data_IF_689040779852
#
_entry.id   IF_689040779852
#
_cell.length_a   1.000
_cell.length_b   1.000
_cell.length_c   1.000
_cell.angle_alpha   90.00
_cell.angle_beta   90.00
_cell.angle_gamma   90.00
#
_symmetry.space_group_name_H-M   'P 1'
#
loop_
_entity.id
_entity.type
_entity.pdbx_description
1 polymer ?
#
# COMPACT_ATOMS: atom_id res chain seq x y z
N UNK A 1 45.20 26.03 -3.14
CA UNK A 1 44.94 24.87 -4.83
C UNK A 1 44.24 23.75 -3.73
N UNK A 2 42.78 23.62 -3.39
CA UNK A 2 42.23 22.52 -2.31
C UNK A 2 41.76 21.56 -3.01
N UNK A 3 42.25 20.37 -2.69
CA UNK A 3 41.32 19.44 -3.42
C UNK A 3 39.98 19.11 -2.75
N UNK A 4 39.18 19.15 -3.96
CA UNK A 4 37.54 18.64 -4.02
C UNK A 4 37.88 17.08 -3.11
N UNK A 5 37.04 16.93 -2.33
CA UNK A 5 36.73 15.53 -1.96
C UNK A 5 36.36 14.41 -2.93
N UNK A 6 36.69 13.56 -3.27
CA UNK A 6 36.12 12.66 -4.50
C UNK A 6 34.89 12.17 -4.13
N UNK A 7 33.84 12.57 -4.65
CA UNK A 7 32.73 11.51 -4.45
C UNK A 7 32.70 10.17 -5.02
N UNK A 8 32.10 9.56 -3.73
CA UNK A 8 32.45 8.19 -3.39
C UNK A 8 31.12 7.77 -4.10
N UNK A 9 30.88 6.90 -5.50
CA UNK A 9 30.33 6.55 -6.40
C UNK A 9 29.35 5.45 -5.09
N UNK A 10 28.22 5.46 -5.24
CA UNK A 10 27.06 5.11 -4.02
C UNK A 10 27.34 2.75 -5.25
N UNK A 11 27.38 2.12 -4.30
CA UNK A 11 27.44 1.07 -4.85
C UNK A 11 26.09 0.30 -5.80
N UNK A 12 26.40 -0.15 -6.88
CA UNK A 12 25.42 -0.35 -7.82
C UNK A 12 24.54 -1.29 -6.76
N UNK A 13 23.31 -0.75 -6.83
CA UNK A 13 22.27 -1.84 -6.02
C UNK A 13 22.14 -3.20 -6.78
N UNK A 14 21.96 -4.37 -5.99
CA UNK A 14 22.00 -5.83 -6.26
C UNK A 14 21.08 -5.96 -7.42
N UNK A 15 21.18 -6.77 -8.20
CA UNK A 15 20.09 -7.02 -9.06
C UNK A 15 18.89 -7.39 -8.49
N UNK A 16 17.32 -6.84 -8.62
CA UNK A 16 16.44 -7.33 -8.15
C UNK A 16 16.12 -8.82 -8.53
N UNK A 17 15.89 -9.14 -7.28
CA UNK A 17 15.22 -10.93 -7.45
C UNK A 17 13.83 -10.66 -8.29
N UNK A 18 13.82 -11.25 -9.48
CA UNK A 18 12.31 -11.22 -10.32
C UNK A 18 10.89 -11.21 -9.41
N UNK A 19 10.21 -10.72 -10.01
CA UNK A 19 8.83 -11.24 -9.39
C UNK A 19 8.73 -12.77 -9.64
N UNK A 20 8.43 -13.69 -9.11
CA UNK A 20 8.26 -14.90 -9.30
C UNK A 20 6.52 -14.75 -7.81
N UNK A 21 5.54 -14.84 -8.51
CA UNK A 21 4.55 -15.54 -8.36
C UNK A 21 4.79 -16.78 -7.48
N UNK A 22 5.33 -16.85 -6.75
CA UNK A 22 4.94 -18.30 -5.58
C UNK A 22 3.54 -18.66 -5.81
N UNK A 23 3.20 -19.63 -6.71
CA UNK A 23 1.95 -20.33 -6.84
C UNK A 23 2.18 -21.49 -5.47
N UNK A 24 1.04 -21.66 -4.73
CA UNK A 24 0.15 -22.15 -4.12
C UNK A 24 1.35 -23.57 -3.29
N UNK A 25 2.29 -23.97 -3.40
CA UNK A 25 3.29 -24.73 -2.63
C UNK A 25 3.96 -24.50 -1.64
N UNK A 26 3.75 -23.40 -0.90
CA UNK A 26 4.64 -23.26 0.50
C UNK A 26 3.50 -23.42 1.03
N UNK A 27 3.91 -24.93 1.75
CA UNK A 27 3.15 -25.16 3.54
C UNK A 27 3.28 -23.75 4.49
N UNK A 28 1.46 -23.73 4.96
CA UNK A 28 0.88 -22.17 4.73
C UNK A 28 2.03 -21.80 6.11
N UNK A 29 2.52 -20.78 5.69
CA UNK A 29 3.91 -20.13 6.83
C UNK A 29 2.77 -19.53 7.57
N UNK A 30 3.13 -20.62 8.92
CA UNK A 30 2.43 -19.70 10.57
C UNK A 30 3.01 -18.63 10.32
N UNK A 31 2.44 -17.17 10.58
CA UNK A 31 2.66 -15.91 11.50
C UNK A 31 3.93 -16.15 12.23
N UNK A 32 4.56 -15.30 12.43
CA UNK A 32 5.76 -15.52 13.14
C UNK A 32 5.51 -15.00 14.63
N UNK A 33 4.33 -14.38 14.73
CA UNK A 33 3.67 -13.68 16.03
C UNK A 33 2.17 -14.48 16.05
N UNK A 34 2.02 -14.66 17.18
CA UNK A 34 0.02 -15.72 17.21
C UNK A 34 -0.82 -14.14 16.56
N UNK A 35 -1.52 -14.66 15.75
CA UNK A 35 -3.16 -13.47 15.72
C UNK A 35 -4.08 -13.72 16.87
N UNK A 36 -4.22 -12.24 17.45
CA UNK A 36 -5.32 -11.99 18.50
C UNK A 36 -6.31 -12.19 18.05
N UNK A 37 -7.25 -13.60 18.28
CA UNK A 37 -8.81 -13.53 17.59
C UNK A 37 -9.92 -12.61 18.34
N UNK A 38 -10.65 -12.25 17.89
CA UNK A 38 -11.66 -11.40 18.67
C UNK A 38 -12.27 -12.05 20.05
N UNK A 39 -12.43 -13.44 20.11
CA UNK A 39 -12.59 -14.15 21.16
C UNK A 39 -11.39 -13.90 22.34
N UNK A 40 -10.29 -13.38 22.17
CA UNK A 40 -9.30 -13.58 22.49
C UNK A 40 -8.93 -12.35 23.26
N UNK A 41 -9.39 -11.50 22.16
CA UNK A 41 -9.14 -10.08 22.56
C UNK A 41 -10.02 -9.08 24.08
N UNK A 42 -7.98 -8.19 24.49
CA UNK A 42 -8.55 -7.76 26.27
C UNK A 42 -9.50 -6.63 25.76
N UNK A 43 -9.95 -5.46 26.52
CA UNK A 43 -11.20 -4.54 26.13
C UNK A 43 -10.77 -3.38 25.53
N UNK A 44 -9.10 -3.34 25.68
CA UNK A 44 -8.40 -1.99 24.72
C UNK A 44 -8.40 -2.55 23.17
N UNK A 45 -8.00 -3.90 23.06
CA UNK A 45 -8.17 -4.48 21.78
C UNK A 45 -9.46 -4.84 21.23
N UNK A 46 -10.48 -5.14 22.27
CA UNK A 46 -12.25 -5.18 21.29
C UNK A 46 -12.59 -3.89 20.84
N UNK A 47 -12.38 -2.85 21.36
CA UNK A 47 -12.64 -1.32 21.21
C UNK A 47 -11.77 -1.08 20.00
N UNK A 48 -10.76 -1.52 19.57
CA UNK A 48 -9.94 -1.08 18.13
C UNK A 48 -10.84 -1.88 17.16
N UNK A 49 -11.08 -2.99 17.42
CA UNK A 49 -11.44 -4.23 16.60
C UNK A 49 -12.95 -3.81 16.66
N UNK A 50 -13.93 -3.28 17.11
CA UNK A 50 -14.94 -2.77 16.77
C UNK A 50 -14.82 -2.09 16.03
N UNK A 51 -14.37 -0.39 15.70
CA UNK A 51 -13.98 0.00 15.03
C UNK A 51 -13.20 -0.39 13.81
N UNK A 52 -12.41 -1.67 14.00
CA UNK A 52 -12.05 -2.24 12.65
C UNK A 52 -13.58 -3.04 11.54
N UNK A 53 -14.31 -3.57 12.50
CA UNK A 53 -15.54 -3.82 11.73
C UNK A 53 -16.62 -3.16 11.31
N UNK A 54 -16.82 -1.87 11.97
CA UNK A 54 -17.36 -1.00 11.49
C UNK A 54 -16.98 -0.43 10.21
N UNK A 55 -15.22 -0.47 9.93
CA UNK A 55 -14.74 0.02 8.81
C UNK A 55 -14.90 -0.90 7.61
N UNK A 56 -14.15 -2.20 7.92
CA UNK A 56 -14.25 -3.42 6.98
C UNK A 56 -14.79 -4.31 7.17
N UNK A 57 -15.83 -4.29 7.82
CA UNK A 57 -16.93 -5.39 8.13
C UNK A 57 -15.85 -6.59 8.30
N UNK A 58 -14.84 -6.44 8.92
CA UNK A 58 -14.64 -8.15 9.49
C UNK A 58 -12.47 -7.65 9.85
N UNK A 59 -12.40 -8.66 10.95
CA UNK A 59 -11.03 -8.31 11.40
C UNK A 59 -10.07 -9.18 10.66
N UNK A 60 -9.01 -8.86 10.09
CA UNK A 60 -8.52 -9.18 9.12
C UNK A 60 -7.27 -9.83 9.52
N UNK A 61 -6.00 -11.00 9.35
CA UNK A 61 -4.92 -11.12 9.63
C UNK A 61 -4.09 -10.31 9.94
N UNK A 62 -4.05 -9.04 9.43
CA UNK A 62 -3.11 -8.29 9.40
C UNK A 62 -4.00 -7.47 10.73
N UNK A 63 -4.77 -7.02 11.15
CA UNK A 63 -5.47 -6.58 11.82
C UNK A 63 -5.58 -7.56 13.23
N UNK A 64 -5.50 -8.65 13.52
CA UNK A 64 -4.87 -9.87 14.19
C UNK A 64 -3.63 -9.82 14.67
N UNK A 65 -2.44 -9.52 14.37
CA UNK A 65 -0.75 -9.45 13.53
C UNK A 65 -0.83 -7.52 14.61
N UNK A 66 -1.55 -6.51 14.16
CA UNK A 66 -1.59 -5.37 14.65
C UNK A 66 -1.43 -5.44 16.21
N UNK A 67 -2.95 -6.12 16.43
CA UNK A 67 -3.42 -5.82 17.38
C UNK A 67 -2.59 -5.87 19.05
N UNK A 68 -1.57 -7.06 18.87
CA UNK A 68 -0.12 -6.43 19.54
C UNK A 68 -0.01 -5.62 20.29
N UNK A 69 -0.30 -4.45 19.77
CA UNK A 69 -0.17 -3.00 19.98
C UNK A 69 -1.90 -2.00 19.05
N UNK A 70 -2.79 -2.06 20.26
CA UNK A 70 -3.84 -1.87 19.81
C UNK A 70 -3.63 -0.30 19.29
N UNK A 71 -2.65 0.71 20.42
CA UNK A 71 -2.90 2.04 19.88
C UNK A 71 -2.01 2.26 17.70
N UNK A 72 -1.15 1.37 17.80
CA UNK A 72 -0.66 0.87 16.15
C UNK A 72 -1.66 1.11 15.01
N UNK A 73 -2.58 -0.32 15.61
CA UNK A 73 -3.60 -0.43 14.97
C UNK A 73 -4.76 0.33 14.99
N UNK A 74 -4.97 1.22 15.53
CA UNK A 74 -5.90 2.43 15.93
C UNK A 74 -5.65 3.77 14.53
N UNK A 75 -3.86 3.59 14.91
CA UNK A 75 -3.48 4.54 14.11
C UNK A 75 -3.18 4.18 12.69
N UNK A 76 -3.04 3.31 12.69
CA UNK A 76 -3.18 2.66 10.96
C UNK A 76 -5.10 2.56 10.45
N UNK A 77 -5.71 2.62 11.15
CA UNK A 77 -7.20 2.85 11.29
C UNK A 77 -7.65 4.20 10.63
N UNK A 78 -7.01 5.29 11.04
CA UNK A 78 -7.65 6.53 11.32
C UNK A 78 -7.23 7.42 10.15
N UNK A 79 -6.12 7.39 9.24
CA UNK A 79 -6.03 7.81 7.87
C UNK A 79 -6.58 6.86 6.80
N UNK A 80 -7.33 5.82 6.89
CA UNK A 80 -7.95 5.09 5.89
C UNK A 80 -9.53 5.37 6.13
N UNK A 81 -9.95 5.66 7.45
CA UNK A 81 -11.37 6.59 7.40
C UNK A 81 -11.12 7.89 7.12
N UNK A 82 -10.24 8.64 7.60
CA UNK A 82 -10.71 10.30 7.64
C UNK A 82 -9.93 10.53 6.19
N UNK A 83 -8.98 9.78 5.36
CA UNK A 83 -9.05 10.16 4.10
C UNK A 83 -9.81 9.25 3.21
N UNK A 84 -9.15 8.08 2.95
CA UNK A 84 -9.72 7.24 1.93
C UNK A 84 -11.84 6.99 2.13
N UNK A 85 -12.17 6.80 3.14
CA UNK A 85 -13.53 6.96 2.98
C UNK A 85 -14.13 7.85 2.91
N UNK A 86 -13.85 8.84 2.86
CA UNK A 86 -14.42 10.24 2.93
C UNK A 86 -14.02 10.53 1.48
N UNK A 87 -12.76 10.18 0.75
CA UNK A 87 -12.75 9.93 -0.37
C UNK A 87 -13.47 9.50 -1.27
N UNK A 88 -13.46 8.07 -0.85
CA UNK A 88 -14.99 7.34 -1.98
C UNK A 88 -16.09 8.02 -1.67
N UNK A 89 -16.73 8.72 -1.09
CA UNK A 89 -18.24 9.47 -1.24
C UNK A 89 -18.17 10.64 -1.81
N UNK A 90 -16.79 11.19 -1.96
CA UNK A 90 -16.59 12.83 -2.57
C UNK A 90 -15.79 13.06 -4.23
N UNK A 91 -15.07 11.87 -4.46
CA UNK A 91 -13.95 12.23 -5.03
C UNK A 91 -13.35 10.49 -5.80
N UNK A 92 -14.87 9.88 -6.16
CA UNK A 92 -14.38 8.40 -6.23
C UNK A 92 -13.08 7.75 -6.98
N UNK A 93 -13.13 8.84 -8.55
CA UNK A 93 -11.89 9.09 -9.61
C UNK A 93 -10.53 9.08 -8.72
N UNK A 94 -10.60 9.90 -7.89
CA UNK A 94 -9.02 10.05 -6.64
C UNK A 94 -8.90 8.73 -6.17
N UNK A 95 -9.98 8.47 -5.64
CA UNK A 95 -9.93 7.06 -5.18
C UNK A 95 -9.52 5.84 -6.10
N UNK A 96 -9.46 5.72 -6.77
CA UNK A 96 -9.06 4.86 -7.61
C UNK A 96 -7.34 5.45 -7.93
N UNK A 97 -7.10 6.74 -8.10
CA UNK A 97 -5.78 7.21 -7.89
C UNK A 97 -4.76 6.90 -6.59
N UNK A 98 -5.41 6.73 -6.00
CA UNK A 98 -4.72 6.26 -4.11
C UNK A 98 -4.88 4.81 -4.18
N UNK A 99 -5.54 3.60 -5.09
CA UNK A 99 -5.84 2.96 -5.01
C UNK A 99 -4.24 2.38 -5.76
N UNK A 100 -4.02 2.94 -7.12
CA UNK A 100 -2.92 3.23 -8.22
C UNK A 100 -1.42 3.18 -7.00
N UNK A 101 -1.69 4.24 -6.42
CA UNK A 101 -0.66 4.20 -5.45
C UNK A 101 0.02 3.11 -4.53
N UNK A 102 -1.37 2.67 -3.79
CA UNK A 102 -1.44 1.51 -2.92
C UNK A 102 -0.61 0.45 -3.92
N UNK A 103 -1.08 -0.08 -4.97
CA UNK A 103 -0.77 -1.09 -5.68
C UNK A 103 0.40 -1.04 -6.08
N UNK A 104 1.56 0.02 -6.64
CA UNK A 104 2.43 0.34 -6.88
C UNK A 104 3.50 0.21 -5.93
N UNK A 105 3.28 0.59 -4.50
CA UNK A 105 3.81 0.71 -3.51
C UNK A 105 4.24 -1.08 -3.08
N UNK A 106 2.70 -1.51 -3.17
CA UNK A 106 2.92 -3.00 -2.71
C UNK A 106 3.65 -3.58 -3.71
N UNK A 107 3.59 -3.76 -4.88
CA UNK A 107 4.16 -4.45 -5.99
C UNK A 107 5.71 -4.30 -5.81
N UNK A 108 6.51 -2.91 -5.62
CA UNK A 108 7.93 -2.79 -5.42
C UNK A 108 8.55 -3.21 -4.18
N UNK A 109 7.68 -3.57 -3.09
CA UNK A 109 8.00 -3.87 -1.72
C UNK A 109 7.94 -5.51 -2.18
N UNK A 110 7.36 -6.00 -3.01
CA UNK A 110 6.90 -7.82 -3.06
C UNK A 110 6.09 -7.96 -2.15
N UNK A 111 4.86 -7.24 -1.10
CA UNK A 111 4.06 -7.95 -0.25
C UNK A 111 2.58 -8.72 -0.82
N UNK A 112 2.92 -9.96 -0.88
CA UNK A 112 1.82 -10.96 -1.35
C UNK A 112 0.53 -10.80 -0.90
N UNK A 113 1.16 -10.00 0.61
CA UNK A 113 -0.38 -10.01 1.75
C UNK A 113 -1.15 -9.34 1.17
N UNK A 114 -0.14 -7.72 1.06
CA UNK A 114 -1.10 -6.50 0.72
C UNK A 114 -1.54 -6.29 -0.42
N UNK A 115 -0.64 -7.14 -1.52
CA UNK A 115 -1.49 -7.58 -3.04
C UNK A 115 -2.72 -8.07 -3.16
N UNK A 116 -2.97 -9.16 -2.38
CA UNK A 116 -3.75 -9.94 -2.05
C UNK A 116 -5.00 -9.42 -1.83
N UNK A 117 -5.33 -8.50 -1.17
CA UNK A 117 -6.30 -7.37 -1.10
C UNK A 117 -6.39 -6.62 -1.88
N UNK A 118 -5.43 -5.23 -2.24
CA UNK A 118 -5.13 -4.47 -2.87
C UNK A 118 -6.15 -3.88 -4.88
N UNK A 119 -5.36 -6.03 -5.27
CA UNK A 119 -5.80 -5.64 -6.29
C UNK A 119 -7.30 -6.49 -6.85
N UNK A 120 -8.17 -6.93 -5.85
CA UNK A 120 -9.11 -7.22 -5.81
C UNK A 120 -10.48 -5.84 -5.87
N UNK A 121 -9.61 -5.29 -4.63
CA UNK A 121 -10.18 -4.01 -4.42
C UNK A 121 -10.53 -2.76 -5.09
N UNK A 122 -8.78 -2.74 -6.08
CA UNK A 122 -8.90 -2.11 -7.03
C UNK A 122 -9.87 -2.06 -8.25
N UNK A 123 -10.20 -3.91 -8.74
CA UNK A 123 -11.05 -4.21 -9.53
C UNK A 123 -12.76 -3.29 -9.42
N UNK A 124 -12.93 -3.73 -7.93
CA UNK A 124 -14.29 -3.32 -7.30
C UNK A 124 -14.12 -1.68 -7.49
N UNK A 125 -13.19 -0.80 -7.21
CA UNK A 125 -13.18 0.12 -7.69
C UNK A 125 -13.54 0.73 -8.87
N UNK A 126 -13.40 0.10 -9.65
CA UNK A 126 -13.53 0.43 -10.58
C UNK A 126 -12.26 0.28 -11.90
N UNK A 127 -11.04 0.14 -11.51
CA UNK A 127 -9.90 -0.15 -12.58
C UNK A 127 -9.92 -1.42 -13.15
N UNK A 128 -9.99 -1.12 -14.50
CA UNK A 128 -9.11 -2.13 -15.04
C UNK A 128 -8.22 -3.24 -15.00
N UNK A 129 -7.95 -4.46 -15.42
CA UNK A 129 -6.61 -5.27 -15.07
C UNK A 129 -5.18 -4.76 -16.23
N UNK A 130 -5.51 -3.80 -17.00
CA UNK A 130 -4.62 -3.79 -17.75
C UNK A 130 -4.40 -1.79 -17.30
N UNK A 131 -4.69 -1.83 -16.52
CA UNK A 131 -4.31 -0.40 -15.50
C UNK A 131 -3.72 -0.76 -14.44
N UNK A 132 -4.39 -2.14 -13.66
CA UNK A 132 -3.68 -2.84 -12.47
C UNK A 132 -2.23 -3.20 -12.86
N UNK A 133 -2.36 -4.07 -13.82
CA UNK A 133 -1.21 -4.49 -14.96
C UNK A 133 0.27 -3.88 -14.77
N UNK A 134 -0.34 -2.86 -15.37
CA UNK A 134 0.58 -1.14 -15.80
C UNK A 134 0.93 -1.00 -14.54
N UNK A 135 0.42 -0.36 -13.66
CA UNK A 135 0.97 -0.10 -12.43
C UNK A 135 1.34 -0.73 -11.03
N UNK A 136 1.28 -2.30 -11.31
CA UNK A 136 2.58 -3.00 -11.12
C UNK A 136 3.85 -3.47 -11.67
N UNK A 137 3.97 -3.04 -13.02
CA UNK A 137 5.00 -3.07 -13.85
C UNK A 137 6.11 -2.12 -14.01
N UNK A 138 7.46 -2.03 -14.14
CA UNK A 138 8.05 -0.75 -14.63
C UNK A 138 7.56 0.06 -15.87
N UNK A 139 7.24 -0.05 -16.41
CA UNK A 139 6.91 0.02 -18.14
C UNK A 139 5.60 1.37 -17.65
N UNK A 140 5.04 1.43 -16.56
CA UNK A 140 3.78 2.14 -16.63
C UNK A 140 3.99 3.60 -17.43
N UNK A 141 4.89 4.25 -17.23
CA UNK A 141 4.83 5.64 -18.20
C UNK A 141 4.17 5.53 -19.70
N UNK A 142 4.79 4.37 -20.73
CA UNK A 142 4.52 4.35 -21.67
C UNK A 142 2.92 3.61 -21.94
N UNK A 143 2.53 3.15 -20.92
CA UNK A 143 0.96 2.16 -20.77
C UNK A 143 0.06 3.21 -21.47
N UNK A 144 -0.61 3.01 -22.79
CA UNK A 144 -1.62 3.90 -23.06
C UNK A 144 -3.32 3.52 -22.38
N UNK A 145 -3.19 2.79 -21.12
CA UNK A 145 -4.20 2.43 -20.28
C UNK A 145 -4.32 3.24 -19.34
N UNK A 146 -2.94 4.05 -19.03
CA UNK A 146 -3.07 5.00 -17.91
C UNK A 146 -3.06 6.42 -17.99
N UNK A 147 -3.47 7.57 -17.97
CA UNK A 147 -4.04 8.57 -18.15
C UNK A 147 -2.52 9.76 -17.74
N UNK A 148 -2.09 10.66 -17.60
CA UNK A 148 -1.08 11.64 -17.28
C UNK A 148 -1.08 11.53 -15.70
N UNK A 149 -2.55 12.25 -15.36
CA UNK A 149 -2.90 11.72 -14.09
C UNK A 149 -2.65 10.75 -12.86
N UNK A 150 -2.92 9.62 -13.36
CA UNK A 150 -2.13 8.49 -12.59
C UNK A 150 -0.84 7.92 -13.12
N UNK A 151 0.03 8.58 -14.37
CA UNK A 151 1.23 8.14 -14.56
C UNK A 151 2.06 8.87 -13.27
N UNK A 152 1.89 10.12 -13.40
CA UNK A 152 2.19 10.71 -12.42
C UNK A 152 2.32 10.77 -10.47
N UNK A 153 0.96 9.93 -10.45
CA UNK A 153 0.38 9.40 -9.24
C UNK A 153 1.82 8.05 -8.79
N UNK A 154 1.34 7.27 -9.87
CA UNK A 154 2.42 6.12 -9.85
C UNK A 154 3.82 6.19 -9.94
N UNK A 155 4.36 7.18 -10.35
CA UNK A 155 5.86 7.57 -10.34
C UNK A 155 5.96 8.06 -9.08
N UNK A 156 5.16 9.28 -8.49
CA UNK A 156 5.61 9.61 -7.10
C UNK A 156 5.92 8.54 -5.94
N UNK A 157 4.99 7.00 -5.89
CA UNK A 157 4.75 6.52 -5.37
C UNK A 157 6.23 5.61 -5.59
N UNK A 158 6.76 5.39 -7.07
CA UNK A 158 7.49 4.37 -7.22
C UNK A 158 8.91 5.30 -6.32
N UNK A 159 9.03 6.79 -6.50
CA UNK A 159 10.76 7.42 -5.99
C UNK A 159 10.31 7.12 -4.56
N UNK A 160 9.08 7.61 -3.70
CA UNK A 160 8.48 7.50 -2.09
C UNK A 160 9.39 6.18 -1.80
N UNK A 161 8.76 5.34 -2.90
CA UNK A 161 9.12 3.67 -1.97
C UNK A 161 10.57 3.86 -2.40
N UNK A 162 11.14 3.91 -3.09
CA UNK A 162 12.55 3.98 -3.21
C UNK A 162 13.36 4.54 -2.79
N UNK A 163 13.17 5.85 -1.94
CA UNK A 163 13.76 6.70 -1.09
C UNK A 163 14.52 7.89 -2.48
N UNK A 164 13.72 7.56 -3.17
CA UNK A 164 14.60 8.77 -4.53
C UNK A 164 14.04 9.82 -4.69
N UNK A 165 12.42 10.17 -3.57
CA UNK A 165 12.12 11.34 -4.04
C UNK A 165 12.60 12.79 -3.62
N UNK A 166 14.07 12.60 -3.08
CA UNK A 166 14.68 14.17 -2.77
C UNK A 166 15.22 14.72 -3.62
N UNK A 167 15.40 13.94 -4.30
CA UNK A 167 16.52 13.68 -6.03
C UNK A 167 15.96 13.97 -6.72
N UNK A 168 14.64 13.39 -7.14
CA UNK A 168 13.24 13.86 -8.68
C UNK A 168 12.33 14.90 -8.40
N UNK A 169 13.42 16.01 -8.70
CA UNK A 169 12.67 17.15 -9.07
C UNK A 169 11.40 16.78 -10.32
N UNK A 170 11.69 16.49 -10.95
CA UNK A 170 10.45 16.44 -11.93
C UNK A 170 9.18 15.42 -11.83
N UNK A 171 9.51 14.45 -11.05
CA UNK A 171 8.63 13.75 -10.14
C UNK A 171 7.63 14.49 -9.55
N UNK A 172 7.68 15.31 -8.75
CA UNK A 172 7.60 16.53 -7.85
C UNK A 172 6.53 17.55 -8.72
N UNK A 173 7.19 17.97 -9.60
CA UNK A 173 7.00 18.69 -10.14
C UNK A 173 5.13 18.22 -11.15
N UNK A 174 5.57 17.23 -11.65
CA UNK A 174 4.07 16.09 -12.15
C UNK A 174 3.34 15.92 -11.41
N UNK A 175 3.35 15.93 -9.95
CA UNK A 175 2.40 16.25 -8.87
C UNK A 175 1.55 17.61 -8.74
N UNK A 176 2.54 18.70 -9.22
CA UNK A 176 1.62 19.55 -8.85
C UNK A 176 0.97 20.50 -10.24
N UNK A 177 1.29 19.97 -11.00
CA UNK A 177 0.88 19.67 -12.48
C UNK A 177 -0.79 19.15 -12.64
N UNK A 178 -1.03 17.93 -11.44
CA UNK A 178 -2.38 17.15 -11.39
C UNK A 178 -2.77 17.00 -10.38
N UNK A 179 -2.27 17.83 -9.07
CA UNK A 179 -2.94 17.51 -8.07
C UNK A 179 -2.27 18.74 -6.89
N UNK A 180 -2.90 19.02 -5.99
CA UNK A 180 -3.19 20.09 -4.88
C UNK A 180 -2.16 19.82 -3.95
N UNK A 181 -1.95 20.44 -3.22
CA UNK A 181 -1.03 20.13 -2.07
C UNK A 181 -1.12 19.36 -1.37
N UNK A 182 -2.62 19.41 -0.83
CA UNK A 182 -3.90 18.15 0.19
C UNK A 182 -3.71 17.13 -0.77
N UNK A 183 -3.53 16.65 -1.76
CA UNK A 183 -3.57 15.86 -2.58
C UNK A 183 -2.30 15.13 -2.09
N UNK A 184 -1.35 15.73 -2.93
CA UNK A 184 0.35 15.32 -2.94
C UNK A 184 0.64 14.28 -1.44
N UNK A 185 -0.26 15.27 -0.50
CA UNK A 185 0.22 15.11 1.01
C UNK A 185 -0.55 13.80 1.15
N UNK A 186 -2.24 14.23 0.93
CA UNK A 186 -2.22 12.55 0.89
C UNK A 186 -2.49 11.25 0.01
N UNK A 187 -1.62 11.19 -1.01
CA UNK A 187 -0.84 10.24 -1.30
C UNK A 187 0.34 9.64 -0.76
N UNK A 188 1.24 11.06 -0.91
CA UNK A 188 2.57 10.58 0.41
C UNK A 188 1.95 9.84 1.43
N UNK A 189 1.44 9.98 2.44
CA UNK A 189 0.82 9.57 3.52
C UNK A 189 0.52 8.04 3.04
N UNK A 190 -0.34 7.97 1.72
CA UNK A 190 -0.74 6.76 1.62
C UNK A 190 0.46 5.27 1.05
N UNK A 191 1.03 6.08 0.31
CA UNK A 191 2.36 5.45 0.23
C UNK A 191 3.44 4.97 1.43
N UNK A 192 3.42 6.15 2.40
CA UNK A 192 4.01 5.89 3.77
C UNK A 192 3.56 4.95 4.10
N UNK A 193 2.07 4.51 4.48
CA UNK A 193 1.40 3.51 5.40
C UNK A 193 1.45 2.31 4.36
N UNK A 194 1.46 2.19 3.05
CA UNK A 194 1.50 0.48 2.35
C UNK A 194 3.36 0.54 2.27
N UNK A 195 3.97 1.39 2.96
CA UNK A 195 5.39 0.65 3.22
C UNK A 195 5.71 0.54 4.74
N UNK A 196 4.81 0.94 5.68
CA UNK A 196 5.16 0.43 6.85
C UNK A 196 4.05 -1.35 6.42
N UNK A 197 3.04 -1.01 6.57
CA UNK A 197 2.05 -2.49 6.46
C UNK A 197 2.72 -3.18 5.58
N UNK A 198 3.28 -3.09 4.54
CA UNK A 198 4.07 -4.17 3.47
C UNK A 198 5.27 -4.73 4.10
N UNK A 199 6.20 -3.68 4.59
CA UNK A 199 7.46 -4.25 5.62
C UNK A 199 6.83 -5.44 6.89
N UNK A 200 5.84 -4.85 7.29
CA UNK A 200 5.16 -5.19 8.30
C UNK A 200 4.64 -7.23 8.38
N UNK A 201 3.89 -6.99 7.21
CA UNK A 201 3.40 -8.63 6.73
C UNK A 201 4.54 -9.19 6.60
N UNK A 202 5.35 -8.79 5.63
CA UNK A 202 6.84 -9.50 4.98
C UNK A 202 7.62 -10.24 6.14
N UNK A 203 7.82 -9.28 7.37
CA UNK A 203 8.76 -9.65 8.73
C UNK A 203 8.25 -10.36 9.19
N UNK A 204 6.52 -10.38 9.52
CA UNK A 204 6.27 -11.23 10.54
C UNK A 204 5.12 -12.01 9.95
N UNK A 205 5.56 -12.75 8.31
CA UNK A 205 4.79 -13.55 7.58
C UNK A 205 3.54 -13.96 8.13
N UNK A 206 2.41 -12.76 7.61
CA UNK A 206 1.23 -12.52 8.03
C UNK A 206 0.48 -13.06 6.96
N UNK A 207 -0.23 -14.41 7.50
CA UNK A 207 -1.25 -15.40 6.42
C UNK A 207 -2.07 -14.62 5.86
N UNK A 208 -2.20 -15.00 4.49
CA UNK A 208 -2.92 -14.89 3.56
C UNK A 208 -4.40 -15.38 4.00
N UNK A 209 -5.60 -14.55 4.07
CA UNK A 209 -6.74 -14.87 4.35
C UNK A 209 -7.43 -15.22 2.57
N UNK A 210 -8.05 -16.93 3.04
CA UNK A 210 -9.06 -17.32 2.02
C UNK A 210 -9.16 -15.86 1.33
N UNK A 211 -9.58 -16.24 -0.38
CA UNK A 211 -10.21 -15.68 -1.37
C UNK A 211 -12.02 -14.87 -0.80
N UNK A 212 -12.39 -16.03 -0.05
CA UNK A 212 -13.48 -15.83 0.77
C UNK A 212 -13.76 -14.84 1.57
N UNK A 213 -12.56 -14.46 2.54
CA UNK A 213 -12.04 -13.73 3.86
C UNK A 213 -11.96 -12.30 3.44
N UNK A 214 -11.44 -11.98 2.32
CA UNK A 214 -10.45 -11.02 1.83
C UNK A 214 -11.29 -9.62 2.37
N UNK A 215 -10.51 -8.48 2.97
CA UNK A 215 -11.30 -7.30 3.26
C UNK A 215 -12.20 -6.90 1.67
N UNK A 216 -13.30 -6.76 2.07
CA UNK A 216 -14.02 -5.70 1.38
C UNK A 216 -14.61 -4.42 1.96
N UNK A 217 -14.53 -2.93 1.59
CA UNK A 217 -15.13 -1.92 1.48
C UNK A 217 -16.54 -2.03 1.67
N UNK A 218 -17.15 -1.50 3.01
CA UNK A 218 -18.72 -1.45 3.38
C UNK A 218 -19.39 -0.72 2.32
N UNK A 219 -19.93 -0.87 1.76
CA UNK A 219 -20.56 0.68 1.40
C UNK A 219 -21.78 0.68 2.20
N UNK A 220 -21.84 2.02 2.55
CA UNK A 220 -22.64 2.95 3.76
C UNK A 220 -23.23 3.43 3.25
#
# INVERSE_FOLDING_TARGET
MELLPRLQTKPALAPRRRFRYIAADREMAVARVKMIKPEEADAETRKVYDGVVEQWGRISNFSQVLAHQPAALAGWMLPNESIRLNNVKTDPDYVKIQQLVIIKTSALNQSAYCMSHNVPLGKKLGLTEAQIKAAQGSDYMSSPDLDERQKAAIRWADVVTLMQARDDDAAFAAMKDHFSEKQIVELTVFCGMWNYSNRLCEALHVDLERPDKRIEFQQK
#
